data_IF_414271161031
#
_entry.id   IF_414271161031
#
_cell.length_a   1.000
_cell.length_b   1.000
_cell.length_c   1.000
_cell.angle_alpha   90.00
_cell.angle_beta   90.00
_cell.angle_gamma   90.00
#
_symmetry.space_group_name_H-M   'P 1'
#
loop_
_entity.id
_entity.type
_entity.pdbx_description
1 polymer ?
#
# COMPACT_ATOMS: atom_id res chain seq x y z
N UNK A 1 2.23 11.52 -40.05
CA UNK A 1 1.96 11.26 -39.08
C UNK A 1 2.62 9.15 -38.63
N UNK A 2 3.29 9.68 -37.24
CA UNK A 2 3.57 7.93 -37.32
C UNK A 2 2.84 7.21 -37.18
N UNK A 3 2.82 5.73 -37.83
CA UNK A 3 1.98 4.70 -37.68
C UNK A 3 2.06 3.83 -36.65
N UNK A 4 1.20 2.84 -36.32
CA UNK A 4 1.50 1.84 -35.17
C UNK A 4 2.17 0.54 -35.96
N UNK A 5 3.36 0.16 -35.72
CA UNK A 5 4.38 -1.26 -36.53
C UNK A 5 3.08 -1.92 -35.63
N UNK A 6 2.47 -3.33 -36.55
CA UNK A 6 2.07 -4.26 -36.37
C UNK A 6 3.04 -5.54 -36.74
N UNK A 7 3.66 -6.21 -35.88
CA UNK A 7 4.33 -7.30 -36.21
C UNK A 7 3.94 -8.28 -37.50
N UNK A 8 4.67 -9.20 -38.25
CA UNK A 8 4.01 -10.09 -38.91
C UNK A 8 3.69 -10.95 -38.86
N UNK A 9 4.55 -11.91 -37.57
CA UNK A 9 3.71 -12.87 -36.89
C UNK A 9 2.09 -12.64 -36.45
N UNK A 10 2.26 -11.48 -35.56
CA UNK A 10 0.66 -11.05 -35.13
C UNK A 10 -0.12 -10.61 -36.28
N UNK A 11 0.09 -10.45 -37.21
CA UNK A 11 -0.70 -10.83 -38.65
C UNK A 11 -1.02 -11.78 -38.84
N UNK A 12 -0.06 -12.83 -39.31
CA UNK A 12 -0.46 -14.15 -39.79
C UNK A 12 -1.47 -14.51 -38.32
N UNK A 13 -1.00 -14.97 -36.76
CA UNK A 13 -2.00 -15.27 -36.18
C UNK A 13 -3.74 -14.39 -36.41
N UNK A 14 -3.48 -13.23 -36.52
CA UNK A 14 -4.82 -12.60 -36.75
C UNK A 14 -5.76 -12.88 -38.15
N UNK A 15 -4.54 -13.36 -39.13
CA UNK A 15 -5.47 -14.19 -40.26
C UNK A 15 -6.06 -15.10 -39.93
N UNK A 16 -5.25 -16.42 -39.24
CA UNK A 16 -5.84 -17.41 -38.98
C UNK A 16 -7.03 -17.73 -38.11
N UNK A 17 -7.37 -16.52 -37.52
CA UNK A 17 -8.45 -16.33 -37.01
C UNK A 17 -9.48 -15.57 -37.83
N UNK A 18 -9.36 -15.35 -38.84
CA UNK A 18 -9.97 -14.35 -39.59
C UNK A 18 -10.84 -12.72 -39.41
N UNK A 19 -9.37 -12.13 -38.53
CA UNK A 19 -9.48 -11.02 -37.77
C UNK A 19 -8.68 -9.76 -38.44
N UNK A 20 -9.14 -8.80 -39.07
CA UNK A 20 -8.92 -7.58 -39.75
C UNK A 20 -7.96 -6.93 -38.44
N UNK A 21 -6.91 -7.34 -37.78
CA UNK A 21 -5.94 -6.60 -36.75
C UNK A 21 -5.56 -4.54 -37.40
N UNK A 22 -5.20 -4.69 -38.77
CA UNK A 22 -4.23 -3.51 -39.09
C UNK A 22 -5.96 -2.45 -39.35
N UNK A 23 -7.01 -3.46 -39.85
CA UNK A 23 -7.92 -2.55 -40.22
C UNK A 23 -8.75 -1.90 -38.82
N UNK A 24 -8.74 -2.83 -37.80
CA UNK A 24 -8.91 -2.23 -36.37
C UNK A 24 -8.23 -1.55 -35.54
N UNK A 25 -6.71 -1.15 -36.15
CA UNK A 25 -5.71 -0.63 -35.35
C UNK A 25 -5.67 1.07 -35.59
N UNK A 26 -6.19 0.71 -37.22
CA UNK A 26 -6.48 2.04 -37.62
C UNK A 26 -7.50 2.67 -37.22
N UNK A 27 -8.59 1.76 -37.00
CA UNK A 27 -10.06 2.49 -36.20
C UNK A 27 -9.81 2.77 -35.27
N UNK A 28 -9.30 1.66 -34.28
CA UNK A 28 -8.74 2.08 -32.93
C UNK A 28 -8.02 3.35 -32.56
N UNK A 29 -7.04 3.76 -33.08
CA UNK A 29 -6.36 5.50 -33.60
C UNK A 29 -6.93 6.09 -33.73
N UNK A 30 -8.56 6.07 -34.62
CA UNK A 30 -9.68 7.13 -34.36
C UNK A 30 -10.38 7.48 -33.52
N UNK A 31 -10.19 6.16 -32.14
CA UNK A 31 -11.50 6.40 -31.36
C UNK A 31 -12.54 5.98 -31.48
N UNK A 32 -12.45 4.89 -32.50
CA UNK A 32 -13.66 3.64 -32.83
C UNK A 32 -13.51 2.97 -31.54
N UNK A 33 -14.92 2.73 -31.10
CA UNK A 33 -14.79 1.88 -29.74
C UNK A 33 -14.86 0.40 -29.96
N UNK A 34 -15.72 0.17 -31.12
CA UNK A 34 -15.85 -1.01 -31.36
C UNK A 34 -14.79 -1.92 -31.78
N UNK A 35 -14.18 -1.05 -32.47
CA UNK A 35 -12.98 -1.59 -33.38
C UNK A 35 -12.07 -2.02 -32.03
N UNK A 36 -11.62 -1.47 -31.50
CA UNK A 36 -10.91 -1.19 -29.94
C UNK A 36 -11.14 -2.29 -29.11
N UNK A 37 -12.49 -2.50 -28.53
CA UNK A 37 -12.82 -3.39 -27.95
C UNK A 37 -12.36 -4.57 -28.50
N UNK A 38 -13.04 -5.15 -29.36
CA UNK A 38 -12.30 -6.10 -30.56
C UNK A 38 -10.62 -6.33 -30.41
N UNK A 39 -10.16 -5.49 -30.74
CA UNK A 39 -8.70 -5.62 -30.36
C UNK A 39 -7.98 -5.87 -29.01
N UNK A 40 -9.27 -5.21 -28.03
CA UNK A 40 -8.72 -5.62 -26.65
C UNK A 40 -9.08 -7.39 -26.34
N UNK A 41 -9.78 -7.58 -27.10
CA UNK A 41 -10.93 -8.78 -26.85
C UNK A 41 -10.25 -9.92 -27.78
N UNK A 42 -8.75 -9.85 -28.59
CA UNK A 42 -7.99 -10.48 -29.02
C UNK A 42 -7.21 -11.06 -28.46
N UNK A 43 -6.14 -10.07 -27.26
CA UNK A 43 -5.82 -11.13 -26.46
C UNK A 43 -6.44 -12.21 -25.31
N UNK A 44 -7.57 -12.68 -25.79
CA UNK A 44 -8.31 -14.01 -25.32
C UNK A 44 -7.91 -15.47 -26.39
N UNK A 45 -7.18 -15.00 -27.31
CA UNK A 45 -7.38 -15.85 -28.55
C UNK A 45 -5.25 -16.14 -28.94
N UNK A 46 -4.73 -15.57 -28.18
CA UNK A 46 -3.65 -15.58 -28.70
C UNK A 46 -2.20 -16.48 -27.52
N UNK A 47 -1.20 -17.10 -28.03
CA UNK A 47 -0.27 -17.61 -27.68
C UNK A 47 0.63 -16.49 -26.87
N UNK A 48 1.71 -17.36 -25.79
CA UNK A 48 2.50 -16.24 -25.45
C UNK A 48 3.33 -15.23 -26.37
N UNK A 49 3.83 -15.60 -27.55
CA UNK A 49 4.50 -15.11 -28.30
C UNK A 49 4.02 -13.90 -29.35
N UNK A 50 2.42 -14.58 -29.37
CA UNK A 50 1.64 -13.52 -30.05
C UNK A 50 1.08 -12.33 -29.24
N UNK A 51 0.50 -13.05 -28.19
CA UNK A 51 0.42 -11.72 -27.02
C UNK A 51 1.42 -10.99 -26.51
N UNK A 52 2.87 -11.30 -26.19
CA UNK A 52 3.43 -9.82 -26.32
C UNK A 52 3.59 -8.89 -27.42
N UNK A 53 3.70 -9.38 -28.56
CA UNK A 53 3.58 -8.67 -30.02
C UNK A 53 1.94 -7.90 -29.57
N UNK A 54 1.11 -8.73 -29.52
CA UNK A 54 0.01 -7.80 -29.09
C UNK A 54 -0.45 -6.70 -28.08
N UNK A 55 0.58 -6.84 -26.94
CA UNK A 55 0.47 -6.29 -25.76
C UNK A 55 1.78 -4.82 -26.08
N UNK A 56 2.65 -5.01 -27.35
CA UNK A 56 3.24 -4.00 -27.67
C UNK A 56 2.49 -2.69 -28.57
N UNK A 57 1.29 -3.58 -29.45
CA UNK A 57 0.41 -2.68 -30.27
C UNK A 57 -0.46 -2.00 -29.59
N UNK A 58 -1.23 -2.69 -28.41
CA UNK A 58 -1.96 -2.19 -26.97
C UNK A 58 -0.77 -0.90 -26.74
N UNK A 59 0.04 -0.82 -26.07
CA UNK A 59 1.01 0.39 -25.19
C UNK A 59 1.31 1.03 -26.33
N UNK A 60 1.23 1.14 -28.09
CA UNK A 60 1.41 1.96 -28.59
C UNK A 60 -0.18 3.01 -29.11
N UNK A 61 -1.30 1.94 -29.04
CA UNK A 61 -2.17 2.16 -29.18
C UNK A 61 -2.61 3.46 -27.85
N UNK A 62 -2.35 2.52 -26.75
CA UNK A 62 -2.72 3.28 -25.36
C UNK A 62 -2.00 4.79 -25.17
N UNK A 63 -0.55 5.11 -25.60
CA UNK A 63 0.42 6.37 -25.71
C UNK A 63 -0.94 7.54 -27.15
N UNK A 64 -1.61 6.67 -28.06
CA UNK A 64 -1.97 7.37 -29.12
C UNK A 64 -3.11 7.58 -28.79
N UNK A 65 -4.13 6.97 -28.05
CA UNK A 65 -5.16 7.45 -27.76
C UNK A 65 -5.31 8.09 -26.43
N UNK A 66 -4.61 8.14 -25.89
CA UNK A 66 -4.65 8.51 -24.44
C UNK A 66 -5.32 7.27 -23.26
N UNK A 67 -4.93 7.62 -22.17
CA UNK A 67 -5.07 6.52 -21.07
C UNK A 67 -6.62 6.84 -20.68
N UNK A 68 -7.44 7.87 -20.55
CA UNK A 68 -8.49 7.86 -20.41
C UNK A 68 -9.82 7.42 -21.07
N UNK A 69 -9.00 7.21 -22.51
CA UNK A 69 -10.23 6.99 -23.48
C UNK A 69 -9.85 5.34 -23.63
N UNK A 70 -8.35 4.53 -23.25
CA UNK A 70 -8.02 3.46 -23.23
C UNK A 70 -8.85 2.89 -22.02
N UNK A 71 -8.66 3.34 -21.09
CA UNK A 71 -9.57 2.39 -20.06
C UNK A 71 -10.52 2.63 -19.77
N UNK A 72 -11.53 3.26 -20.37
CA UNK A 72 -13.14 3.98 -20.47
C UNK A 72 -13.20 2.87 -21.21
N UNK A 73 -13.08 1.87 -22.85
CA UNK A 73 -12.91 1.41 -23.70
C UNK A 73 -12.26 -0.40 -22.81
N UNK A 74 -11.64 -0.33 -21.86
CA UNK A 74 -11.26 -1.44 -21.48
C UNK A 74 -12.24 -1.73 -20.54
N UNK A 75 -12.78 -0.86 -19.29
CA UNK A 75 -13.73 -0.91 -18.22
C UNK A 75 -14.97 -1.76 -19.09
N UNK A 76 -15.32 -1.40 -19.99
CA UNK A 76 -16.46 -1.90 -20.94
C UNK A 76 -16.55 -3.23 -21.32
N UNK A 77 -15.27 -4.09 -21.02
CA UNK A 77 -15.22 -5.58 -21.56
C UNK A 77 -15.36 -6.20 -19.75
N UNK A 78 -15.74 -7.64 -19.82
CA UNK A 78 -16.20 -8.49 -19.33
C UNK A 78 -14.85 -8.54 -18.11
N UNK A 79 -14.97 -9.15 -17.19
CA UNK A 79 -14.09 -9.56 -16.59
C UNK A 79 -12.60 -10.25 -16.97
N UNK A 80 -13.02 -11.10 -17.79
CA UNK A 80 -12.05 -11.96 -18.30
C UNK A 80 -11.17 -11.65 -19.65
N UNK A 81 -12.24 -10.43 -20.00
CA UNK A 81 -11.64 -9.74 -21.52
C UNK A 81 -10.63 -8.54 -20.32
N UNK A 82 -11.06 -8.23 -19.34
CA UNK A 82 -10.53 -7.20 -18.89
C UNK A 82 -8.62 -7.97 -18.27
N UNK A 83 -8.77 -8.90 -17.52
CA UNK A 83 -7.81 -9.83 -17.19
C UNK A 83 -6.82 -10.18 -18.54
N UNK A 84 -7.13 -10.49 -19.78
CA UNK A 84 -6.29 -11.13 -20.86
C UNK A 84 -5.67 -9.78 -21.06
N UNK A 85 -6.67 -8.75 -21.34
CA UNK A 85 -5.71 -7.57 -22.10
C UNK A 85 -4.63 -6.81 -21.05
N UNK A 86 -5.04 -6.97 -19.72
CA UNK A 86 -3.32 -6.75 -18.83
C UNK A 86 -2.82 -7.34 -18.67
N UNK A 87 -2.99 -9.16 -18.98
CA UNK A 87 -1.64 -9.75 -19.13
C UNK A 87 -1.05 -9.57 -20.88
N UNK A 88 -1.75 -9.07 -21.47
CA UNK A 88 -1.00 -9.25 -22.69
C UNK A 88 -0.58 -7.84 -22.88
N UNK A 89 -0.34 -6.37 -22.22
CA UNK A 89 0.01 -5.28 -21.79
C UNK A 89 1.20 -5.51 -20.97
N UNK A 90 0.94 -6.36 -19.83
CA UNK A 90 2.48 -6.74 -19.17
C UNK A 90 3.62 -7.60 -19.87
N UNK A 91 3.31 -8.48 -20.78
CA UNK A 91 3.52 -9.80 -21.28
C UNK A 91 4.30 -8.63 -22.83
N UNK A 92 4.09 -7.37 -23.24
CA UNK A 92 4.15 -6.44 -24.23
C UNK A 92 5.13 -5.40 -23.53
N UNK A 93 5.85 -5.45 -22.42
CA UNK A 93 6.33 -4.63 -21.56
C UNK A 93 8.22 -5.03 -21.62
N UNK A 94 8.89 -3.61 -22.22
CA UNK A 94 10.53 -4.19 -22.46
C UNK A 94 10.77 -5.05 -21.09
N UNK A 95 12.16 -5.82 -21.26
CA UNK A 95 12.44 -6.31 -20.11
C UNK A 95 13.55 -5.79 -18.83
N UNK A 96 13.08 -5.27 -17.78
CA UNK A 96 13.76 -3.95 -17.22
C UNK A 96 12.79 -3.63 -16.20
N UNK A 97 13.50 -2.52 -15.28
CA UNK A 97 12.71 -1.96 -13.99
C UNK A 97 11.31 -1.30 -14.28
N UNK A 98 10.90 -1.06 -15.81
CA UNK A 98 9.46 -0.51 -16.37
C UNK A 98 8.36 -1.51 -15.86
N UNK A 99 7.72 -1.56 -14.78
CA UNK A 99 6.65 -2.23 -14.40
C UNK A 99 5.48 -1.31 -14.86
N UNK A 100 4.26 -1.80 -15.34
CA UNK A 100 3.10 -1.54 -15.65
C UNK A 100 2.74 -0.10 -14.75
N UNK A 101 3.15 -0.18 -13.51
CA UNK A 101 3.44 1.31 -12.34
C UNK A 101 3.53 2.43 -12.78
N UNK A 102 4.71 2.04 -13.67
CA UNK A 102 5.35 3.36 -14.19
C UNK A 102 4.49 4.14 -15.84
N UNK A 103 3.89 3.70 -16.01
CA UNK A 103 3.39 3.61 -17.86
C UNK A 103 1.49 3.75 -17.69
N UNK A 104 1.02 3.76 -16.26
CA UNK A 104 0.08 3.17 -16.32
C UNK A 104 -0.91 3.87 -15.55
N UNK A 105 -0.36 5.25 -14.55
CA UNK A 105 -0.84 5.79 -13.72
C UNK A 105 -2.58 6.47 -13.51
N UNK A 106 -3.32 6.77 -15.30
CA UNK A 106 -4.09 7.18 -15.90
C UNK A 106 -4.85 6.18 -15.97
N UNK A 107 -4.61 4.95 -16.70
CA UNK A 107 -5.40 3.96 -17.24
C UNK A 107 -6.29 3.62 -15.65
N UNK A 108 -5.61 3.56 -14.20
CA UNK A 108 -5.86 2.68 -13.36
C UNK A 108 -7.06 3.70 -12.81
N UNK A 109 -7.28 5.21 -13.24
CA UNK A 109 -8.30 5.86 -13.21
C UNK A 109 -9.58 5.80 -13.41
N UNK A 110 -9.65 4.65 -14.83
CA UNK A 110 -10.52 5.02 -15.51
C UNK A 110 -11.68 3.45 -15.79
N UNK A 111 -10.61 2.37 -14.77
CA UNK A 111 -10.96 0.87 -14.15
C UNK A 111 -11.68 1.20 -12.92
N UNK A 112 -11.09 2.50 -11.91
CA UNK A 112 -11.97 2.69 -11.00
C UNK A 112 -13.52 2.11 -10.81
N UNK A 113 -14.06 1.01 -10.23
CA UNK A 113 -15.15 0.78 -10.25
C UNK A 113 -16.19 1.77 -10.31
N UNK A 114 -17.40 1.70 -10.73
CA UNK A 114 -18.58 2.54 -11.34
C UNK A 114 -19.30 2.82 -10.05
N UNK A 115 -19.18 1.88 -8.86
CA UNK A 115 -19.69 2.39 -7.75
C UNK A 115 -19.30 3.76 -7.38
N UNK A 116 -19.41 4.79 -5.95
CA UNK A 116 -19.10 5.69 -5.48
C UNK A 116 -17.71 4.99 -4.42
N UNK A 117 -17.04 5.80 -4.46
CA UNK A 117 -15.80 5.54 -3.57
C UNK A 117 -16.30 4.75 -2.24
N UNK A 118 -15.56 4.00 -1.59
CA UNK A 118 -15.70 3.49 0.02
C UNK A 118 -14.83 4.17 0.88
N UNK A 119 -15.70 4.62 2.47
CA UNK A 119 -15.02 4.72 2.87
C UNK A 119 -14.11 4.24 3.89
N UNK A 120 -12.81 4.20 4.05
CA UNK A 120 -11.89 3.11 4.62
C UNK A 120 -10.78 3.92 5.86
N UNK A 121 -10.72 3.38 6.82
CA UNK A 121 -9.75 4.15 8.02
C UNK A 121 -8.85 3.24 8.15
N UNK A 122 -7.45 3.28 8.11
CA UNK A 122 -6.24 2.19 8.37
C UNK A 122 -4.65 3.07 8.63
N UNK A 123 -3.63 2.52 8.37
CA UNK A 123 -2.68 3.02 8.30
C UNK A 123 -1.70 3.28 7.23
N UNK A 124 -1.13 4.59 6.68
CA UNK A 124 -0.57 4.67 5.36
C UNK A 124 0.90 4.91 5.55
N UNK A 125 1.63 3.97 4.34
CA UNK A 125 2.80 3.98 4.88
C UNK A 125 3.87 4.80 3.63
N UNK A 126 4.19 6.13 3.61
CA UNK A 126 4.85 6.47 2.45
C UNK A 126 6.42 5.31 1.98
N UNK A 127 6.23 5.08 0.68
CA UNK A 127 7.28 4.80 0.16
C UNK A 127 7.99 5.22 -1.38
N UNK A 128 8.84 5.98 -1.79
CA UNK A 128 8.86 6.05 -3.18
C UNK A 128 8.72 5.04 -4.46
N UNK A 129 8.78 4.05 -3.77
CA UNK A 129 8.31 2.87 -4.95
C UNK A 129 7.14 2.54 -4.75
N UNK A 130 6.46 1.60 -3.39
CA UNK A 130 5.50 1.25 -3.43
C UNK A 130 4.77 1.64 -1.76
N UNK A 131 3.90 2.83 -2.16
CA UNK A 131 3.40 3.07 -0.77
C UNK A 131 2.08 2.15 -0.22
N UNK A 132 2.40 1.81 1.52
CA UNK A 132 0.88 0.88 1.70
C UNK A 132 0.27 1.55 2.46
N UNK A 133 -1.34 0.86 2.16
CA UNK A 133 -2.25 0.95 3.27
C UNK A 133 -2.46 -0.10 4.18
N UNK A 134 -2.78 0.16 5.35
CA UNK A 134 -2.96 -1.06 6.29
C UNK A 134 -4.50 -0.72 6.59
N UNK A 135 -5.45 -1.47 6.30
CA UNK A 135 -7.03 -1.56 6.68
C UNK A 135 -7.48 -1.70 7.98
N UNK A 136 -7.79 -1.12 8.90
CA UNK A 136 -8.40 -1.12 10.15
C UNK A 136 -9.49 -2.46 9.82
N UNK A 137 -10.15 -2.55 9.14
CA UNK A 137 -10.96 -3.56 9.01
C UNK A 137 -10.28 -5.16 8.95
N UNK A 138 -9.28 -5.00 8.28
CA UNK A 138 -8.38 -6.08 7.97
C UNK A 138 -7.17 -5.81 8.34
N UNK A 139 -6.50 -6.21 9.64
CA UNK A 139 -5.35 -5.78 10.01
C UNK A 139 -4.21 -6.57 9.71
N UNK A 140 -4.26 -7.49 8.86
CA UNK A 140 -3.21 -8.75 8.66
C UNK A 140 -3.27 -8.44 6.98
N UNK A 141 -4.18 -7.40 6.28
CA UNK A 141 -3.82 -7.68 5.06
C UNK A 141 -3.22 -6.21 4.99
N UNK A 142 -2.30 -6.24 3.59
CA UNK A 142 -1.50 -5.04 2.87
C UNK A 142 -1.85 -4.50 1.44
N UNK A 143 -2.14 -3.55 1.53
CA UNK A 143 -3.08 -2.95 0.33
C UNK A 143 -1.80 -2.14 -0.47
N UNK A 144 -1.33 -2.44 -1.83
CA UNK A 144 -0.36 -1.11 -2.31
C UNK A 144 -1.72 0.17 -2.64
N UNK A 145 -0.58 1.28 -1.96
CA UNK A 145 -1.51 2.02 -1.91
C UNK A 145 -0.98 3.12 -3.50
N UNK A 146 -2.54 3.45 -4.18
CA UNK A 146 -2.30 4.15 -5.16
C UNK A 146 -3.23 5.64 -4.66
N UNK A 147 -2.08 6.86 -4.47
CA UNK A 147 -2.18 7.97 -4.33
C UNK A 147 -2.94 8.88 -5.53
N UNK A 148 -4.26 9.16 -5.50
CA UNK A 148 -5.35 9.39 -6.52
C UNK A 148 -5.43 10.91 -6.37
N UNK A 149 -5.64 11.48 -4.98
CA UNK A 149 -5.43 12.37 -4.20
C UNK A 149 -4.42 13.70 -4.72
N UNK A 150 -3.03 12.56 -4.97
CA UNK A 150 -1.67 13.43 -4.95
C UNK A 150 -1.36 14.39 -3.86
N UNK A 151 -2.24 14.18 -3.05
CA UNK A 151 -2.13 15.34 -1.87
C UNK A 151 -1.47 14.60 -0.67
N UNK A 152 -1.97 12.87 0.00
CA UNK A 152 -1.67 12.33 0.83
C UNK A 152 -0.12 12.40 1.09
N UNK A 153 0.94 11.99 0.24
CA UNK A 153 2.24 11.99 0.07
C UNK A 153 3.27 13.54 0.96
N UNK A 154 2.66 14.76 0.18
CA UNK A 154 2.85 16.15 0.57
C UNK A 154 2.28 16.21 2.45
N UNK A 155 1.20 15.73 2.51
CA UNK A 155 0.50 15.54 3.71
C UNK A 155 1.37 14.72 4.66
N UNK A 156 1.78 13.87 4.29
CA UNK A 156 2.39 13.05 5.13
C UNK A 156 3.86 13.58 5.26
N UNK A 157 4.62 14.23 4.04
CA UNK A 157 5.95 14.79 4.95
C UNK A 157 5.77 15.96 5.36
N UNK A 158 4.73 16.50 5.11
CA UNK A 158 4.16 18.02 6.19
C UNK A 158 3.97 17.75 7.67
N UNK A 159 3.35 16.62 8.30
CA UNK A 159 2.95 15.76 9.27
C UNK A 159 4.40 15.46 9.87
N UNK A 160 5.00 14.40 9.35
CA UNK A 160 5.83 13.91 9.66
C UNK A 160 7.57 14.54 9.57
N UNK A 161 7.81 15.20 9.96
CA UNK A 161 9.02 16.46 10.15
C UNK A 161 10.42 15.43 9.28
N UNK A 162 10.81 13.84 10.00
CA UNK A 162 12.03 13.29 10.06
C UNK A 162 11.47 11.99 9.93
N UNK A 163 10.62 11.57 8.64
CA UNK A 163 9.74 10.28 8.37
C UNK A 163 11.11 9.36 8.58
N UNK A 164 11.17 8.39 9.01
CA UNK A 164 11.92 7.19 8.96
C UNK A 164 10.93 6.16 7.73
N UNK A 165 12.07 5.01 6.84
CA UNK A 165 11.48 4.00 6.77
C UNK A 165 10.37 3.39 7.46
N UNK A 166 9.16 2.97 6.62
CA UNK A 166 8.01 1.97 7.12
C UNK A 166 7.33 2.67 8.08
N UNK A 167 7.57 4.23 8.49
CA UNK A 167 6.33 5.50 9.51
C UNK A 167 5.15 5.12 8.79
N UNK A 168 4.35 5.12 9.55
CA UNK A 168 2.71 5.04 9.28
C UNK A 168 2.30 6.27 9.51
N UNK A 169 1.04 6.78 9.20
CA UNK A 169 0.09 7.84 9.66
C UNK A 169 -1.07 7.22 9.83
N UNK A 170 -1.93 7.73 10.26
CA UNK A 170 -3.36 7.58 10.43
C UNK A 170 -3.89 8.35 9.33
N UNK A 171 -4.93 7.43 8.62
CA UNK A 171 -5.69 7.71 7.36
C UNK A 171 -7.28 7.12 7.40
N UNK A 172 -8.17 8.51 6.94
CA UNK A 172 -9.34 8.04 6.97
C UNK A 172 -9.03 8.92 5.57
N UNK A 173 -10.04 7.68 4.13
CA UNK A 173 -9.82 7.87 2.74
C UNK A 173 -11.57 7.94 2.50
N UNK A 174 -11.21 8.07 0.86
CA UNK A 174 -12.31 7.06 0.48
C UNK A 174 -11.60 6.76 -1.02
N UNK A 175 -12.26 5.52 -1.61
CA UNK A 175 -11.42 4.84 -2.53
C UNK A 175 -11.85 3.84 -2.80
N UNK A 176 -10.91 2.62 -3.48
CA UNK A 176 -11.51 1.25 -3.71
C UNK A 176 -10.33 0.31 -4.05
N UNK A 177 -11.08 -0.88 -3.53
CA UNK A 177 -10.12 -1.66 -3.04
C UNK A 177 -10.30 -2.78 -4.34
N UNK A 178 -9.17 -3.10 -5.25
CA UNK A 178 -9.02 -3.83 -6.51
C UNK A 178 -8.13 -4.77 -6.50
N UNK A 179 -8.90 -6.14 -7.06
CA UNK A 179 -7.74 -7.19 -6.74
C UNK A 179 -6.82 -6.70 -8.31
N UNK A 180 -5.90 -7.51 -8.53
CA UNK A 180 -4.82 -7.27 -9.64
C UNK A 180 -5.45 -8.14 -10.25
N UNK A 181 -4.81 -6.80 -11.48
CA UNK A 181 -5.04 -7.22 -13.12
C UNK A 181 -3.89 -7.63 -13.89
N UNK A 182 -4.03 -8.63 -14.71
CA UNK A 182 -3.51 -9.54 -15.59
C UNK A 182 -2.39 -10.48 -14.57
N UNK A 183 -1.21 -10.56 -14.93
CA UNK A 183 -0.04 -11.85 -14.47
C UNK A 183 1.15 -11.30 -13.76
N UNK A 184 1.14 -10.20 -13.03
CA UNK A 184 2.07 -9.36 -11.74
C UNK A 184 1.86 -9.88 -10.72
N UNK A 185 2.60 -10.52 -10.62
CA UNK A 185 2.60 -11.01 -8.97
C UNK A 185 3.17 -9.78 -8.15
N UNK A 186 2.31 -9.76 -7.24
CA UNK A 186 2.22 -8.78 -5.66
C UNK A 186 3.76 -8.89 -5.45
N UNK A 187 4.63 -8.07 -5.03
CA UNK A 187 5.61 -8.42 -3.59
C UNK A 187 4.69 -9.43 -2.79
N UNK A 188 5.90 -10.46 -2.15
CA UNK A 188 5.48 -11.21 -1.07
C UNK A 188 5.13 -10.45 -0.57
N UNK A 189 3.65 -10.19 0.59
CA UNK A 189 2.26 -9.66 1.75
C UNK A 189 2.18 -9.05 1.13
N UNK A 190 1.58 -8.79 -0.32
CA UNK A 190 0.23 -7.60 -0.77
C UNK A 190 -0.75 -8.39 -0.86
N UNK A 191 -1.91 -8.03 -0.61
CA UNK A 191 -3.31 -9.04 -0.83
C UNK A 191 -3.86 -8.18 -2.09
N UNK A 192 -3.55 -6.88 -2.62
CA UNK A 192 -4.61 -6.02 -3.29
C UNK A 192 -3.83 -4.69 -3.81
N UNK A 193 -4.68 -3.87 -4.60
CA UNK A 193 -4.66 -2.49 -4.46
C UNK A 193 -5.69 -1.52 -3.72
N UNK A 194 -4.98 -0.45 -3.24
CA UNK A 194 -6.34 0.55 -2.57
C UNK A 194 -5.76 1.36 -3.68
N UNK A 195 -7.30 1.92 -3.91
CA UNK A 195 -6.54 3.35 -5.00
C UNK A 195 -7.34 4.73 -4.02
N UNK A 196 -6.83 5.51 -3.50
CA UNK A 196 -7.09 6.66 -2.68
C UNK A 196 -7.40 7.69 -3.21
N UNK A 197 -8.50 7.83 -3.67
CA UNK A 197 -9.53 8.81 -4.34
C UNK A 197 -9.66 10.24 -3.46
N UNK A 198 -9.84 10.31 -2.27
CA UNK A 198 -10.21 11.44 -1.15
C UNK A 198 -9.41 10.91 0.12
N UNK A 199 -9.29 12.38 0.42
CA UNK A 199 -8.76 12.66 1.74
C UNK A 199 -10.19 12.94 2.91
N UNK A 200 -10.09 11.73 3.60
CA UNK A 200 -11.08 12.51 4.45
C UNK A 200 -10.68 13.27 5.93
N UNK A 201 -9.39 12.70 6.63
CA UNK A 201 -8.35 12.77 7.76
C UNK A 201 -7.24 12.53 7.57
N UNK A 202 -6.33 13.14 7.91
CA UNK A 202 -5.38 12.81 8.01
C UNK A 202 -4.25 13.39 9.66
N UNK A 203 -3.72 12.48 10.21
CA UNK A 203 -3.25 12.54 11.88
C UNK A 203 -1.97 11.95 11.54
N UNK A 204 -0.95 12.40 12.64
CA UNK A 204 -0.24 11.55 13.04
C UNK A 204 -0.20 10.27 14.24
N UNK A 205 -0.06 8.98 13.43
CA UNK A 205 0.00 7.88 14.32
C UNK A 205 -0.02 8.14 15.87
N UNK A 206 -0.69 7.57 16.55
CA UNK A 206 -0.55 7.63 18.06
C UNK A 206 -1.54 6.17 19.06
N UNK A 207 -1.18 6.00 19.82
CA UNK A 207 -2.30 5.13 20.91
C UNK A 207 -3.83 5.24 20.64
N UNK A 208 -4.35 6.43 20.37
CA UNK A 208 -5.59 6.76 20.33
C UNK A 208 -6.37 6.51 18.82
N UNK A 209 -5.39 6.36 17.65
CA UNK A 209 -5.59 6.64 16.21
C UNK A 209 -5.58 5.33 15.39
N UNK A 210 -4.63 4.45 16.12
CA UNK A 210 -3.90 3.40 15.55
C UNK A 210 -5.11 2.18 15.79
N UNK A 211 -5.21 2.17 14.61
CA UNK A 211 -6.41 0.46 14.84
C UNK A 211 -5.54 -0.90 14.84
N UNK A 212 -4.36 -0.98 13.88
CA UNK A 212 -3.74 -2.05 13.87
C UNK A 212 -3.06 -2.46 15.56
N UNK A 213 -3.21 -3.88 15.73
CA UNK A 213 -2.93 -4.53 16.52
C UNK A 213 -1.54 -3.60 17.35
N UNK A 214 -0.99 -3.17 18.52
CA UNK A 214 0.28 -3.04 18.58
C UNK A 214 0.48 -3.86 20.09
N UNK A 215 1.71 -4.41 20.81
CA UNK A 215 1.80 -4.87 21.62
C UNK A 215 1.98 -3.96 22.67
N UNK A 216 2.89 -2.79 22.71
CA UNK A 216 2.70 -1.84 23.81
C UNK A 216 2.54 -0.42 23.60
N UNK A 217 2.01 0.59 23.97
CA UNK A 217 2.52 1.67 23.73
C UNK A 217 3.06 2.45 25.10
N UNK A 218 4.12 3.25 25.46
CA UNK A 218 4.43 3.80 26.66
C UNK A 218 5.42 4.87 26.77
N UNK A 219 4.37 5.45 27.59
CA UNK A 219 4.62 7.20 27.58
C UNK A 219 5.20 7.54 29.10
N UNK A 220 6.29 8.35 29.32
CA UNK A 220 6.78 9.16 30.35
C UNK A 220 6.46 10.45 30.38
N UNK A 221 6.53 11.18 31.70
CA UNK A 221 6.18 12.25 31.71
C UNK A 221 7.94 13.11 32.15
N UNK A 222 8.60 12.75 32.44
CA UNK A 222 10.06 13.71 32.76
C UNK A 222 10.99 12.52 32.83
N UNK A 223 12.02 13.03 31.26
CA UNK A 223 11.91 13.27 30.49
C UNK A 223 10.48 13.08 29.40
N UNK A 224 10.01 14.42 29.02
CA UNK A 224 8.68 13.79 27.89
C UNK A 224 9.14 12.24 26.76
N UNK A 225 8.68 11.39 27.08
CA UNK A 225 8.97 10.69 26.09
C UNK A 225 7.98 9.39 25.60
N UNK A 226 7.83 8.91 24.28
CA UNK A 226 6.98 7.84 24.02
C UNK A 226 7.62 6.71 23.22
N UNK A 227 7.54 5.30 23.41
CA UNK A 227 7.57 4.29 22.64
C UNK A 227 6.63 3.32 22.46
N UNK A 228 6.71 3.14 21.40
CA UNK A 228 5.93 2.04 20.18
C UNK A 228 6.74 0.56 20.19
N UNK A 229 5.43 -0.45 20.64
CA UNK A 229 6.00 -1.99 20.03
C UNK A 229 5.09 -2.40 19.13
N UNK A 230 5.49 -2.88 18.05
CA UNK A 230 4.65 -3.33 16.86
C UNK A 230 5.22 -4.31 16.39
N UNK A 231 4.49 -5.57 16.64
CA UNK A 231 4.86 -7.04 15.58
C UNK A 231 4.05 -6.39 14.65
N UNK A 232 3.50 -6.21 14.55
CA UNK A 232 2.12 -6.44 13.48
C UNK A 232 3.22 -5.37 12.45
N UNK A 233 3.54 -3.92 12.79
CA UNK A 233 4.23 -3.13 11.71
C UNK A 233 5.79 -3.46 11.83
N UNK A 234 6.69 -4.67 12.47
CA UNK A 234 7.86 -4.97 12.44
C UNK A 234 8.63 -4.16 13.45
N UNK A 235 7.99 -3.17 14.18
CA UNK A 235 9.10 -1.90 14.13
C UNK A 235 9.04 -1.84 16.17
N UNK A 236 10.14 -1.01 16.68
CA UNK A 236 10.15 -0.55 18.01
C UNK A 236 10.51 0.97 17.88
N UNK A 237 9.63 1.84 18.11
CA UNK A 237 9.87 3.51 17.96
C UNK A 237 10.02 3.93 19.12
N UNK A 238 11.16 4.70 19.03
CA UNK A 238 11.38 5.64 20.67
C UNK A 238 11.53 7.16 20.06
N UNK A 239 10.57 8.14 20.93
CA UNK A 239 10.73 9.39 20.71
C UNK A 239 10.72 10.33 21.97
N UNK A 240 11.55 10.98 22.48
CA UNK A 240 11.93 11.86 23.35
C UNK A 240 12.13 13.23 23.10
N UNK A 241 11.44 14.13 23.68
CA UNK A 241 11.38 15.51 23.60
C UNK A 241 12.68 16.02 23.64
N UNK A 242 12.85 17.12 22.72
CA UNK A 242 13.91 17.67 22.86
C UNK A 242 15.22 16.93 21.30
N UNK A 243 14.73 15.97 21.34
CA UNK A 243 15.35 15.11 20.12
C UNK A 243 14.33 15.61 18.97
N UNK A 244 15.46 16.04 17.35
CA UNK A 244 14.71 16.09 16.43
C UNK A 244 14.40 14.33 15.66
N UNK A 245 13.29 13.97 15.67
CA UNK A 245 12.80 12.96 14.91
C UNK A 245 12.63 11.54 16.06
N UNK A 246 12.07 10.38 15.35
CA UNK A 246 12.20 9.11 16.30
C UNK A 246 13.58 8.61 16.17
N UNK A 247 13.97 7.42 16.65
CA UNK A 247 14.68 6.59 16.50
C UNK A 247 13.83 5.16 16.73
N UNK A 248 14.20 4.48 15.84
CA UNK A 248 13.61 3.10 15.54
C UNK A 248 14.52 2.07 15.27
N UNK A 249 13.98 0.45 15.53
CA UNK A 249 14.66 -0.30 15.66
C UNK A 249 13.31 -1.66 15.18
N UNK A 250 14.21 -2.54 14.84
CA UNK A 250 13.67 -3.92 14.39
C UNK A 250 13.01 -4.69 15.39
N UNK A 251 11.71 -5.08 14.99
CA UNK A 251 11.10 -5.65 16.47
C UNK A 251 11.43 -6.86 16.76
N UNK A 252 11.87 -7.48 17.77
CA UNK A 252 12.57 -8.47 18.06
C UNK A 252 10.98 -9.10 19.12
N UNK A 253 10.42 -10.26 19.00
CA UNK A 253 9.82 -11.18 20.23
C UNK A 253 10.57 -10.82 21.77
N UNK A 254 9.44 -10.13 22.77
CA UNK A 254 9.74 -10.39 24.34
C UNK A 254 10.67 -11.57 24.96
N UNK A 255 11.34 -10.94 25.37
CA UNK A 255 11.62 -12.47 26.71
C UNK A 255 11.02 -12.33 27.57
N UNK A 256 10.89 -12.88 28.40
CA UNK A 256 10.21 -13.36 30.10
C UNK A 256 11.39 -13.84 31.14
N UNK A 257 11.49 -12.20 31.86
CA UNK A 257 12.92 -12.37 32.84
C UNK A 257 12.24 -11.96 34.08
N UNK A 258 11.63 -12.80 35.08
CA UNK A 258 11.57 -12.51 36.67
C UNK A 258 10.15 -11.95 36.28
N UNK A 259 9.09 -12.64 35.64
CA UNK A 259 7.90 -11.83 35.98
C UNK A 259 8.13 -10.69 35.00
N UNK A 260 8.51 -9.77 34.00
CA UNK A 260 9.18 -8.85 33.66
C UNK A 260 9.31 -9.08 31.90
N UNK A 261 8.27 -8.58 31.34
CA UNK A 261 8.21 -8.58 29.81
C UNK A 261 9.02 -7.65 29.10
N UNK A 262 10.46 -8.32 28.44
CA UNK A 262 11.54 -7.82 28.28
C UNK A 262 11.55 -7.47 27.08
N UNK A 263 11.76 -6.61 26.32
CA UNK A 263 11.43 -6.25 24.45
C UNK A 263 13.35 -5.68 24.36
N UNK A 264 13.88 -6.19 23.24
CA UNK A 264 15.43 -5.34 23.80
C UNK A 264 15.84 -5.36 21.65
N UNK A 265 16.29 -4.78 21.02
CA UNK A 265 16.54 -4.64 19.79
C UNK A 265 17.85 -3.48 19.79
N UNK A 266 18.68 -3.89 18.54
CA UNK A 266 19.82 -2.86 18.30
C UNK A 266 19.31 -2.27 16.94
N UNK A 267 19.77 -1.24 16.77
CA UNK A 267 19.77 -0.89 15.41
C UNK A 267 20.81 -1.06 14.72
N UNK A 268 21.37 -1.71 13.69
CA UNK A 268 22.87 -2.13 13.21
C UNK A 268 23.19 -0.81 12.37
N UNK A 269 22.07 -0.06 12.30
CA UNK A 269 22.62 1.12 11.25
C UNK A 269 23.66 2.17 12.05
N UNK A 270 22.48 2.53 13.16
CA UNK A 270 23.17 3.73 14.08
C UNK A 270 24.18 3.20 15.51
N UNK A 271 24.07 2.00 15.34
CA UNK A 271 24.59 1.39 16.58
C UNK A 271 23.54 1.14 18.16
N UNK A 272 22.84 2.05 17.81
CA UNK A 272 21.57 2.56 18.89
C UNK A 272 21.35 0.75 19.71
N UNK A 273 20.95 1.45 20.66
CA UNK A 273 20.28 -0.42 21.62
C UNK A 273 19.07 0.46 22.19
N UNK A 274 18.16 -0.55 22.21
CA UNK A 274 16.61 -0.16 23.21
C UNK A 274 16.53 -1.34 24.06
N UNK A 275 16.64 -1.02 25.35
CA UNK A 275 15.41 -2.00 26.16
C UNK A 275 14.30 -1.68 26.87
N UNK A 276 13.18 -2.46 27.09
CA UNK A 276 12.32 -2.48 27.59
C UNK A 276 11.65 -3.35 28.34
N UNK A 277 11.84 -2.79 29.81
CA UNK A 277 11.32 -3.74 30.83
C UNK A 277 9.79 -3.35 31.16
N UNK A 278 8.68 -4.21 31.22
CA UNK A 278 7.41 -3.87 31.28
C UNK A 278 6.88 -4.72 32.29
N UNK A 279 6.24 -4.07 33.55
CA UNK A 279 6.29 -4.62 35.00
C UNK A 279 4.92 -4.99 34.77
N UNK A 280 4.32 -6.14 35.03
CA UNK A 280 2.60 -6.38 35.74
C UNK A 280 2.00 -5.37 36.85
N UNK A 281 2.16 -4.33 37.08
CA UNK A 281 2.06 -3.34 38.00
C UNK A 281 1.29 -2.26 37.47
N UNK A 282 0.14 -1.78 38.02
CA UNK A 282 -0.71 -0.79 37.95
C UNK A 282 0.70 0.44 37.95
N UNK A 283 0.30 1.57 36.78
CA UNK A 283 1.15 3.05 37.06
C UNK A 283 0.03 4.11 37.11
N UNK A 284 0.59 4.81 37.99
CA UNK A 284 -0.35 6.17 37.95
C UNK A 284 0.67 7.23 36.93
N UNK A 285 -0.27 8.41 36.39
CA UNK A 285 0.06 9.33 35.05
C UNK A 285 -0.22 10.30 36.10
N UNK A 286 0.84 11.01 37.22
CA UNK A 286 0.29 12.31 37.77
C UNK A 286 -0.18 13.17 37.15
N UNK A 287 0.20 13.42 35.80
CA UNK A 287 0.04 14.73 34.63
C UNK A 287 -1.89 14.54 34.62
N UNK A 288 -1.89 12.90 34.38
CA UNK A 288 -3.70 13.16 33.91
C UNK A 288 -4.51 12.45 34.32
N UNK A 289 -3.94 12.12 35.40
CA UNK A 289 -5.02 10.91 36.80
C UNK A 289 -5.17 9.75 36.23
N UNK A 290 -4.69 9.58 35.04
CA UNK A 290 -5.15 8.52 34.09
C UNK A 290 -4.17 7.13 34.52
N UNK A 291 -4.76 5.84 34.89
CA UNK A 291 -4.09 4.93 35.53
C UNK A 291 -4.04 3.72 34.07
N UNK A 292 -2.36 3.37 34.81
CA UNK A 292 -2.15 2.24 32.93
C UNK A 292 -2.17 0.84 33.90
N UNK A 293 -1.92 -0.19 32.50
CA UNK A 293 -1.94 -1.35 33.10
C UNK A 293 -0.41 -1.92 33.82
N UNK A 294 0.26 -1.69 33.19
CA UNK A 294 1.81 -1.43 33.35
C UNK A 294 2.64 -0.49 33.49
N UNK A 295 3.75 -0.90 34.66
CA UNK A 295 4.90 0.73 34.64
C UNK A 295 6.06 -0.42 33.71
N UNK A 296 6.30 1.06 33.08
CA UNK A 296 7.60 0.76 31.75
C UNK A 296 8.99 1.54 32.68
N UNK A 297 10.35 0.61 32.57
CA UNK A 297 11.10 1.31 32.15
C UNK A 297 12.49 0.93 30.91
N UNK A 298 12.33 1.76 30.26
CA UNK A 298 13.48 1.49 29.18
C UNK A 298 14.65 2.14 29.64
N UNK A 299 15.25 1.52 28.64
CA UNK A 299 16.86 2.06 28.69
C UNK A 299 17.55 1.99 27.00
N UNK A 300 17.92 3.34 26.69
CA UNK A 300 18.07 3.67 25.51
C UNK A 300 19.59 4.22 25.46
N UNK A 301 20.41 3.52 24.91
CA UNK A 301 21.93 4.04 24.88
C UNK A 301 22.49 3.78 26.48
N UNK A 302 22.12 3.14 27.52
CA UNK A 302 22.45 3.13 28.68
C UNK A 302 21.84 4.28 29.41
N UNK A 303 20.68 5.24 28.98
CA UNK A 303 20.13 6.64 29.75
C UNK A 303 18.81 5.79 29.75
N UNK A 304 18.28 5.82 31.02
CA UNK A 304 17.09 5.75 31.46
C UNK A 304 16.30 6.26 31.61
N UNK A 305 14.68 5.54 31.71
CA UNK A 305 13.60 6.12 31.41
C UNK A 305 12.35 5.07 32.10
N UNK A 306 11.52 6.15 32.95
CA UNK A 306 10.51 5.61 33.75
C UNK A 306 9.15 6.26 33.01
N UNK A 307 8.15 4.96 33.33
CA UNK A 307 6.65 5.35 32.47
C UNK A 307 5.84 4.53 33.14
N UNK A 308 4.47 4.89 32.18
CA UNK A 308 3.52 3.81 32.17
C UNK A 308 3.04 2.94 30.60
N UNK A 309 2.47 2.19 30.75
CA UNK A 309 2.19 1.08 29.44
C UNK A 309 0.71 1.10 29.40
N UNK A 310 0.47 0.59 27.96
CA UNK A 310 -0.86 -0.09 27.69
C UNK A 310 -0.78 -0.62 26.50
N UNK A 311 -1.43 -1.91 26.88
CA UNK A 311 -1.32 -2.68 25.31
C UNK A 311 -2.71 -2.39 24.52
N UNK A 312 -2.41 -2.72 23.25
CA UNK A 312 -3.30 -2.77 21.74
C UNK A 312 -4.91 -2.84 23.54
N UNK A 313 -6.26 -2.47 22.78
CA UNK A 313 -7.55 -2.92 23.88
C UNK A 313 -7.93 -4.04 23.16
N UNK A 314 -7.70 -5.35 23.53
CA UNK A 314 -8.53 -6.46 22.57
C UNK A 314 -10.21 -5.61 23.28
N UNK A 315 -10.52 -5.00 22.43
CA UNK A 315 -12.12 -5.11 22.48
C UNK A 315 -13.12 -6.31 22.34
N UNK A 316 -13.53 -6.98 22.89
CA UNK A 316 -13.80 -7.96 22.82
C UNK A 316 -14.63 -8.54 21.95
N UNK A 317 -14.40 -8.51 20.71
CA UNK A 317 -14.98 -9.17 19.25
C UNK A 317 -16.08 -9.98 19.69
N UNK A 318 -17.57 -8.81 20.13
CA UNK A 318 -18.61 -9.38 20.56
C UNK A 318 -19.12 -10.05 19.19
N UNK A 319 -19.21 -11.31 19.05
CA UNK A 319 -20.00 -12.12 17.64
C UNK A 319 -21.79 -11.07 17.59
N UNK A 320 -21.61 -10.40 16.85
CA UNK A 320 -22.91 -9.92 16.27
C UNK A 320 -23.32 -11.08 15.78
N UNK A 321 -24.45 -11.78 16.38
CA UNK A 321 -25.59 -12.45 15.95
C UNK A 321 -25.56 -13.93 16.37
N UNK A 322 -26.55 -13.44 17.57
CA UNK A 322 -27.60 -14.26 18.37
C UNK A 322 -28.78 -13.58 17.49
#
# INVERSE_FOLDING_TARGET
MSGILVPVELLKAASHNAFDYTGKVAKAVHKDEQAFQELLLFSNNVDSLTGKQHGQVLLSLLEKVGDVYFARVLANLDEDGQHATWKALDEGLPAGPDTLNKLAPLTWKTLLPQHPPAPFSGLYIFNEKTSTYLDCAAPGERYLAIDETGAINRNFKRMLRYPYPGQAIYAEVKGFKTDFFGAMTLPDNYTAFIILTEIVNLEVKNFRNTCIPYDLWALGNEPFWQAEISANEGVIEFQELGFDGSRFFPFVPSTMEDSTTIYASINHDTGDNIRISVFSEKCGDTMSDSVYQYKVALTMNGKRFTGCGRTFPVVAMRKKGE
#
